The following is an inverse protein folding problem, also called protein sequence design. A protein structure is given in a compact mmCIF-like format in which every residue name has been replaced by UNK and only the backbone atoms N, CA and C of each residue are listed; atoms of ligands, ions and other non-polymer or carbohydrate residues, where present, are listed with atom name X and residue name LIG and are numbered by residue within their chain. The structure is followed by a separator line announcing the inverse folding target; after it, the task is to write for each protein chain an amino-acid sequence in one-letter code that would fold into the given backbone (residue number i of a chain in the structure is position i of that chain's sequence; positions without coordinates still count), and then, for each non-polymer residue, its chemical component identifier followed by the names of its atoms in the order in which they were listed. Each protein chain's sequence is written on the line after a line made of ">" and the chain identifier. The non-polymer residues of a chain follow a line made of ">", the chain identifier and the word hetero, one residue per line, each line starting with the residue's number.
data_IF_819667700822
#
_entry.id   IF_819667700822
#
_cell.length_a   1.000
_cell.length_b   1.000
_cell.length_c   1.000
_cell.angle_alpha   90.00
_cell.angle_beta   90.00
_cell.angle_gamma   90.00
#
_symmetry.space_group_name_H-M   'P 1'
#
loop_
_entity.id
_entity.type
_entity.pdbx_description
1 polymer ?
#
# COMPACT_ATOMS: atom_id res chain seq x y z
N UNK A 1 -21.74 -12.85 -8.96
CA UNK A 1 -21.38 -11.65 -8.96
C UNK A 1 -20.57 -11.51 -7.31
N UNK A 2 -19.61 -10.98 -6.93
CA UNK A 2 -18.75 -11.70 -5.85
C UNK A 2 -18.67 -10.06 -5.00
N UNK A 3 -19.88 -8.87 -5.32
CA UNK A 3 -20.31 -8.23 -4.70
C UNK A 3 -21.87 -7.24 -4.98
N UNK A 4 -22.16 -6.56 -4.20
CA UNK A 4 -23.44 -5.63 -4.13
C UNK A 4 -23.68 -4.33 -3.90
N UNK A 5 -24.44 -4.01 -4.89
CA UNK A 5 -24.55 -2.35 -4.71
C UNK A 5 -25.58 -1.99 -4.78
N UNK A 6 -26.92 -2.83 -4.88
CA UNK A 6 -28.25 -2.48 -4.56
C UNK A 6 -28.91 -0.90 -3.86
N UNK A 7 -28.52 -1.28 -2.40
CA UNK A 7 -28.82 -0.37 -1.73
C UNK A 7 -27.49 0.35 -1.16
N UNK A 8 -27.00 0.57 -2.43
CA UNK A 8 -25.96 1.76 -2.18
C UNK A 8 -26.01 2.88 -2.50
N UNK A 9 -26.02 3.98 -2.04
CA UNK A 9 -25.89 5.33 -2.19
C UNK A 9 -24.78 5.78 -2.00
N UNK A 10 -24.37 6.12 -3.37
CA UNK A 10 -23.50 6.97 -4.14
C UNK A 10 -22.78 8.32 -3.36
N UNK A 11 -21.74 9.16 -2.99
CA UNK A 11 -21.55 10.68 -3.06
C UNK A 11 -20.26 11.01 -3.42
N UNK A 12 -20.59 12.09 -3.69
CA UNK A 12 -19.37 12.90 -3.57
C UNK A 12 -18.32 12.86 -5.04
N UNK A 13 -19.41 12.95 -6.25
CA UNK A 13 -19.42 13.75 -7.78
C UNK A 13 -20.07 14.80 -7.41
N UNK A 14 -19.95 15.50 -8.70
CA UNK A 14 -20.11 16.67 -9.25
C UNK A 14 -21.65 16.84 -8.85
N UNK A 15 -22.42 15.49 -9.65
CA UNK A 15 -24.08 15.31 -9.12
C UNK A 15 -24.12 14.20 -9.05
N UNK A 16 -24.56 13.42 -7.73
CA UNK A 16 -25.05 12.24 -7.60
C UNK A 16 -26.05 11.91 -7.51
N UNK A 17 -27.51 12.26 -7.87
CA UNK A 17 -28.54 12.32 -8.27
C UNK A 17 -28.54 11.66 -9.84
N UNK A 18 -28.04 11.70 -10.76
CA UNK A 18 -27.49 11.49 -11.93
C UNK A 18 -26.35 10.16 -11.94
N UNK A 19 -25.56 10.18 -10.76
CA UNK A 19 -24.71 9.09 -10.81
C UNK A 19 -25.51 7.54 -10.10
N UNK A 20 -26.29 8.33 -9.18
CA UNK A 20 -26.98 6.83 -8.82
C UNK A 20 -28.14 6.65 -9.54
N UNK A 21 -28.45 7.46 -10.35
CA UNK A 21 -29.67 6.95 -11.02
C UNK A 21 -28.89 5.88 -12.63
N UNK A 22 -27.84 6.60 -12.88
CA UNK A 22 -27.06 6.15 -14.04
C UNK A 22 -26.46 4.57 -13.92
N UNK A 23 -25.67 4.29 -12.50
CA UNK A 23 -24.66 3.36 -12.13
C UNK A 23 -25.76 2.03 -12.40
N UNK A 24 -25.42 1.04 -12.79
CA UNK A 24 -25.66 -0.45 -12.72
C UNK A 24 -25.77 -0.54 -11.51
N UNK A 25 -26.87 -1.57 -10.99
CA UNK A 25 -27.33 -2.26 -9.81
C UNK A 25 -27.14 -3.63 -10.15
N UNK A 26 -26.17 -4.33 -8.99
CA UNK A 26 -25.72 -5.18 -8.91
C UNK A 26 -25.77 -5.67 -7.64
N UNK A 27 -26.51 -7.50 -7.53
CA UNK A 27 -26.83 -7.82 -6.54
C UNK A 27 -25.81 -9.68 -6.30
N UNK A 28 -25.48 -9.21 -4.98
CA UNK A 28 -24.39 -10.86 -4.87
C UNK A 28 -25.27 -11.91 -5.42
N UNK A 29 -24.50 -12.53 -5.98
CA UNK A 29 -24.61 -14.01 -6.67
C UNK A 29 -23.88 -15.10 -6.24
N UNK A 30 -22.58 -15.46 -6.45
CA UNK A 30 -21.53 -15.89 -5.70
C UNK A 30 -21.52 -16.26 -4.65
N UNK A 31 -21.19 -17.90 -4.73
CA UNK A 31 -20.76 -18.49 -3.65
C UNK A 31 -19.94 -17.96 -2.31
N UNK A 32 -20.70 -17.88 -0.94
CA UNK A 32 -19.59 -17.12 -0.13
C UNK A 32 -18.84 -17.78 0.61
N UNK A 33 -18.78 -19.36 0.25
CA UNK A 33 -17.61 -20.20 1.02
C UNK A 33 -16.37 -19.97 -0.28
N UNK A 34 -17.17 -19.85 -1.59
CA UNK A 34 -15.56 -19.55 -2.37
C UNK A 34 -15.40 -18.16 -2.20
N UNK A 35 -16.05 -17.05 -2.17
CA UNK A 35 -15.60 -15.59 -1.89
C UNK A 35 -14.97 -15.90 -0.63
N UNK A 36 -14.92 -16.45 0.78
CA UNK A 36 -14.18 -16.54 1.64
C UNK A 36 -13.13 -16.81 1.88
N UNK A 37 -12.90 -18.02 0.98
CA UNK A 37 -11.65 -18.69 0.30
C UNK A 37 -10.59 -17.56 0.10
N UNK A 38 -11.20 -16.35 -0.84
CA UNK A 38 -10.29 -15.06 -1.52
C UNK A 38 -9.25 -14.30 -0.65
N UNK A 39 -10.09 -13.80 0.90
CA UNK A 39 -9.83 -13.42 1.82
C UNK A 39 -8.44 -13.38 2.39
N UNK A 40 -8.10 -12.59 2.60
CA UNK A 40 -6.75 -11.92 3.12
C UNK A 40 -7.35 -12.72 5.08
N UNK A 41 -6.01 -13.35 5.43
CA UNK A 41 -6.08 -14.30 6.45
C UNK A 41 -6.14 -13.15 8.02
N UNK A 42 -5.11 -12.44 7.57
CA UNK A 42 -4.84 -11.28 8.78
C UNK A 42 -4.21 -11.81 9.47
N UNK A 43 -3.60 -13.05 9.48
CA UNK A 43 -2.60 -13.79 10.84
C UNK A 43 -1.18 -13.46 10.08
N UNK A 44 -1.02 -11.80 10.80
CA UNK A 44 1.23 -11.53 10.83
C UNK A 44 1.25 -12.62 11.92
N UNK A 45 2.82 -13.22 11.29
CA UNK A 45 3.64 -13.75 11.94
C UNK A 45 4.76 -13.50 11.63
N UNK A 46 4.76 -12.52 10.90
CA UNK A 46 6.31 -11.48 10.32
C UNK A 46 5.78 -10.35 9.97
N UNK A 47 6.91 -9.49 9.94
CA UNK A 47 6.54 -7.97 9.86
C UNK A 47 5.84 -7.98 8.18
N UNK A 48 5.21 -6.96 8.33
CA UNK A 48 4.46 -6.96 7.21
C UNK A 48 4.51 -5.04 6.64
N UNK A 49 5.04 -4.43 5.63
CA UNK A 49 4.87 -3.21 5.27
C UNK A 49 4.44 -3.25 3.95
N UNK A 50 3.18 -2.36 4.07
CA UNK A 50 2.26 -2.17 2.82
C UNK A 50 2.57 -0.51 2.08
N UNK A 51 2.63 -0.47 0.94
CA UNK A 51 2.70 0.74 0.66
C UNK A 51 1.60 0.93 -0.74
N UNK A 52 1.02 2.58 -0.64
CA UNK A 52 -0.20 2.43 -1.18
C UNK A 52 -0.23 4.08 -1.71
N UNK A 53 -0.73 4.69 -2.88
CA UNK A 53 -1.15 5.72 -3.41
C UNK A 53 -2.76 6.27 -3.09
N UNK A 54 -2.46 7.36 -1.97
CA UNK A 54 -3.59 7.79 -1.49
C UNK A 54 -4.95 8.05 -2.54
N UNK A 55 -4.76 8.74 -4.02
CA UNK A 55 -5.39 8.89 -5.38
C UNK A 55 -5.52 7.46 -5.96
N UNK A 56 -5.16 6.38 -5.62
CA UNK A 56 -5.66 5.06 -6.13
C UNK A 56 -7.15 5.17 -6.62
N UNK A 57 -7.65 5.05 -8.32
CA UNK A 57 -8.69 5.36 -8.60
C UNK A 57 -9.16 3.32 -8.54
N UNK A 58 -8.53 2.33 -8.95
CA UNK A 58 -8.70 1.10 -8.98
C UNK A 58 -8.43 0.44 -7.49
N UNK A 59 -7.82 0.41 -6.65
CA UNK A 59 -7.79 -0.23 -5.32
C UNK A 59 -7.58 0.85 -4.72
N UNK A 60 -8.84 1.27 -4.00
CA UNK A 60 -8.94 2.85 -2.86
C UNK A 60 -8.19 2.49 -1.80
N UNK A 61 -7.40 3.54 -1.45
CA UNK A 61 -6.78 3.43 -0.12
C UNK A 61 -7.55 3.38 1.14
N UNK A 62 -8.86 3.00 1.08
CA UNK A 62 -9.77 2.90 2.18
C UNK A 62 -9.49 0.78 2.51
N UNK A 63 -9.05 0.48 1.66
CA UNK A 63 -8.56 -0.72 2.07
C UNK A 63 -7.54 -1.47 2.63
N UNK A 64 -6.46 -0.18 2.86
CA UNK A 64 -5.49 -0.33 4.04
C UNK A 64 -6.28 -0.43 5.51
N UNK A 65 -7.08 0.43 5.56
CA UNK A 65 -7.47 0.54 6.99
C UNK A 65 -8.70 -0.78 7.35
N UNK A 66 -8.95 -1.26 5.97
CA UNK A 66 -9.89 -2.82 6.10
C UNK A 66 -9.42 -3.87 6.75
N UNK A 67 -7.84 -3.81 5.90
CA UNK A 67 -7.00 -5.00 6.26
C UNK A 67 -6.57 -4.59 7.21
N UNK A 68 -6.44 -3.68 8.08
CA UNK A 68 -5.36 -2.85 9.50
C UNK A 68 -6.71 -4.13 10.51
N UNK A 69 -8.27 -3.21 10.21
CA UNK A 69 -8.84 -4.07 11.24
C UNK A 69 -9.03 -5.34 11.54
N UNK A 70 -8.70 -6.39 10.12
CA UNK A 70 -8.62 -7.99 10.50
C UNK A 70 -7.08 -8.05 11.84
N UNK A 71 -6.75 -7.09 11.45
CA UNK A 71 -5.52 -7.92 12.30
C UNK A 71 -5.21 -7.71 14.26
N UNK A 72 -4.97 -8.93 14.57
CA UNK A 72 -5.07 -8.93 15.88
C UNK A 72 -4.09 -7.96 16.54
N UNK A 73 -4.20 -7.07 17.62
CA UNK A 73 -3.30 -6.32 18.65
C UNK A 73 -1.88 -6.82 17.98
N UNK A 74 -1.21 -8.05 18.46
CA UNK A 74 0.07 -8.01 18.19
C UNK A 74 0.29 -7.79 16.48
N UNK A 75 -1.00 -8.10 16.13
CA UNK A 75 -0.81 -8.13 13.90
C UNK A 75 -0.45 -6.90 13.61
N UNK A 76 -1.27 -6.18 14.10
CA UNK A 76 -1.57 -4.33 13.86
C UNK A 76 0.15 -4.12 14.42
N UNK A 77 1.38 -4.13 15.55
CA UNK A 77 2.45 -3.93 15.82
C UNK A 77 3.38 -4.20 14.70
N UNK A 78 2.91 -5.57 13.89
CA UNK A 78 3.82 -6.08 12.61
C UNK A 78 3.53 -5.52 11.42
N UNK A 79 2.40 -4.67 11.28
CA UNK A 79 1.89 -3.69 10.27
C UNK A 79 2.43 -2.34 10.28
N UNK A 80 3.40 -2.52 9.29
CA UNK A 80 3.80 -0.90 8.76
C UNK A 80 3.00 -0.30 7.38
N UNK A 81 2.26 0.28 7.32
CA UNK A 81 1.83 0.89 5.99
C UNK A 81 2.16 2.66 5.78
N UNK A 82 2.44 2.32 4.63
CA UNK A 82 3.08 3.86 3.83
C UNK A 82 2.09 3.93 3.18
N UNK A 83 1.89 5.39 3.10
CA UNK A 83 1.33 5.81 2.39
C UNK A 83 1.94 7.55 1.31
N UNK A 84 1.85 7.69 -0.07
CA UNK A 84 2.07 8.05 -0.71
C UNK A 84 0.48 9.16 -1.35
N UNK A 85 0.95 10.81 -1.43
CA UNK A 85 0.03 11.28 -1.69
C UNK A 85 0.10 11.76 -3.31
N UNK A 86 -0.22 10.75 -4.00
CA UNK A 86 -0.59 10.85 -5.47
C UNK A 86 -1.28 10.18 -6.12
N UNK A 87 -2.31 10.79 -7.16
CA UNK A 87 -3.27 9.87 -8.46
C UNK A 87 -2.25 8.96 -9.11
N UNK A 88 -3.28 8.21 -8.97
CA UNK A 88 -2.89 6.60 -10.29
C UNK A 88 -3.09 5.64 -9.18
N UNK A 89 -3.04 4.56 -9.72
CA UNK A 89 -2.84 3.05 -9.08
C UNK A 89 -1.21 2.28 -9.31
N UNK A 90 -0.70 2.27 -8.00
CA UNK A 90 0.45 1.87 -7.89
C UNK A 90 1.72 2.81 -8.37
N UNK A 91 1.13 4.14 -9.03
CA UNK A 91 2.01 5.20 -9.29
C UNK A 91 3.10 5.74 -7.92
N UNK A 92 3.99 4.52 -7.97
CA UNK A 92 4.91 4.46 -6.83
C UNK A 92 6.34 4.97 -7.81
N UNK A 93 7.46 5.73 -7.40
CA UNK A 93 8.73 6.32 -7.90
C UNK A 93 9.84 4.73 -7.08
N UNK A 94 10.55 4.33 -8.24
CA UNK A 94 11.75 3.20 -7.43
C UNK A 94 12.43 3.40 -5.95
N UNK A 95 12.76 4.76 -5.70
CA UNK A 95 12.82 5.18 -4.40
C UNK A 95 12.26 4.94 -3.49
N UNK A 96 10.80 5.33 -3.53
CA UNK A 96 9.75 4.96 -2.79
C UNK A 96 9.07 3.87 -2.58
N UNK A 97 9.36 2.86 -3.41
CA UNK A 97 9.94 1.04 -3.23
C UNK A 97 10.84 0.68 -2.84
N UNK A 98 12.21 1.05 -2.94
CA UNK A 98 13.31 0.55 -2.24
C UNK A 98 13.48 1.26 -0.60
N UNK A 99 12.61 2.35 -0.76
CA UNK A 99 12.74 2.89 0.90
C UNK A 99 11.67 1.62 1.84
N UNK A 100 10.53 0.84 0.93
CA UNK A 100 9.02 0.55 1.33
C UNK A 100 9.82 -0.97 2.03
N UNK A 101 11.35 -1.09 1.41
CA UNK A 101 11.87 -2.57 1.32
C UNK A 101 12.74 -1.86 2.41
N UNK A 102 13.66 -0.99 2.82
CA UNK A 102 14.48 -1.08 3.62
C UNK A 102 13.92 -0.59 4.99
N UNK A 103 13.05 -0.17 5.18
CA UNK A 103 11.87 -0.40 6.18
C UNK A 103 11.20 -2.13 6.34
N UNK A 104 11.02 -2.90 5.35
CA UNK A 104 11.18 -4.03 5.54
C UNK A 104 12.65 -4.85 6.11
N UNK A 105 13.13 -4.55 5.59
CA UNK A 105 14.65 -5.42 6.21
C UNK A 105 14.94 -4.94 7.60
N UNK A 106 14.53 -3.28 7.70
CA UNK A 106 14.70 -3.17 9.19
C UNK A 106 14.37 -3.66 10.14
N UNK A 107 12.77 -4.09 9.59
CA UNK A 107 11.51 -4.47 10.88
C UNK A 107 11.88 -6.34 10.83
N UNK A 108 12.07 -6.54 10.05
CA UNK A 108 12.74 -8.16 10.10
C UNK A 108 14.12 -8.59 10.95
N UNK A 109 15.06 -7.86 9.85
CA UNK A 109 16.40 -8.21 10.26
C UNK A 109 17.21 -7.39 11.93
N UNK A 110 16.66 -5.98 12.21
CA UNK A 110 17.00 -5.46 13.18
C UNK A 110 18.57 -4.43 12.12
N UNK A 111 18.84 -4.28 11.03
CA UNK A 111 19.76 -3.93 10.56
C UNK A 111 18.83 -3.36 9.16
N UNK A 112 19.97 -1.86 8.90
CA UNK A 112 19.51 -1.31 8.26
C UNK A 112 20.36 -1.65 6.82
N UNK A 113 19.15 -1.14 5.43
CA UNK A 113 19.82 -1.95 4.22
C UNK A 113 21.00 -0.83 3.93
N UNK A 114 21.91 -1.66 2.86
CA UNK A 114 22.77 -1.39 2.50
C UNK A 114 22.41 -0.91 0.75
N UNK A 115 22.42 0.04 0.41
CA UNK A 115 22.06 0.11 -1.41
C UNK A 115 23.04 0.75 -2.17
N UNK A 116 22.96 0.15 -3.41
CA UNK A 116 24.77 1.12 -4.14
C UNK A 116 23.71 1.93 -4.78
N UNK A 117 24.33 3.32 -5.45
CA UNK A 117 24.07 4.35 -5.43
C UNK A 117 23.50 4.19 -7.09
N UNK A 118 23.93 3.51 -7.74
CA UNK A 118 23.58 2.93 -9.20
C UNK A 118 22.02 2.55 -9.12
N UNK A 119 21.23 2.09 -8.15
CA UNK A 119 19.82 1.58 -7.91
C UNK A 119 19.05 2.79 -7.75
N UNK A 120 19.65 4.11 -7.40
CA UNK A 120 19.19 5.48 -7.27
C UNK A 120 20.26 6.50 -8.22
N UNK A 121 19.93 6.29 -9.12
CA UNK A 121 20.74 7.11 -9.91
C UNK A 121 21.07 8.64 -9.87
N UNK A 122 19.74 9.02 -9.37
CA UNK A 122 20.01 10.56 -9.40
C UNK A 122 19.68 10.94 -8.10
N UNK A 123 20.45 11.82 -7.71
CA UNK A 123 20.57 12.72 -6.51
C UNK A 123 19.11 13.16 -5.97
N UNK A 124 18.04 12.97 -6.39
CA UNK A 124 16.54 13.46 -6.17
C UNK A 124 15.78 11.96 -5.60
N UNK A 125 16.45 11.10 -6.60
CA UNK A 125 16.08 9.61 -5.85
C UNK A 125 16.60 9.37 -4.77
N UNK A 126 17.43 9.44 -4.20
CA UNK A 126 18.86 9.13 -3.49
C UNK A 126 17.56 10.29 -1.87
N UNK A 127 17.54 11.54 -2.21
CA UNK A 127 17.03 12.20 -1.04
C UNK A 127 15.71 11.65 -0.80
N UNK A 128 14.52 11.38 -1.87
CA UNK A 128 13.40 10.47 -1.45
C UNK A 128 13.33 9.43 -0.86
N UNK A 129 14.50 8.12 -1.54
CA UNK A 129 14.38 7.33 -0.78
C UNK A 129 15.05 7.34 0.72
N UNK A 130 15.86 8.08 1.10
CA UNK A 130 16.84 8.68 2.44
C UNK A 130 15.33 9.20 2.90
N UNK A 131 14.41 10.26 2.59
CA UNK A 131 13.61 11.35 3.45
C UNK A 131 12.49 9.61 3.69
N UNK A 132 12.30 8.95 3.02
CA UNK A 132 10.53 8.24 3.53
C UNK A 132 11.64 7.29 4.03
N UNK A 133 12.53 6.42 3.66
CA UNK A 133 13.31 5.45 4.89
C UNK A 133 13.14 6.07 6.14
N UNK A 134 13.71 7.64 6.74
CA UNK A 134 13.70 7.90 8.04
C UNK A 134 12.49 8.16 8.38
N UNK A 135 11.60 8.42 7.77
CA UNK A 135 10.03 8.76 8.52
C UNK A 135 9.61 7.58 9.19
N UNK A 136 10.00 6.05 8.63
CA UNK A 136 9.43 5.13 9.10
C UNK A 136 10.66 4.63 9.99
N UNK A 137 11.51 5.34 10.68
CA UNK A 137 12.53 4.91 10.94
C UNK A 137 13.93 3.78 10.40
N UNK A 138 13.81 3.90 9.59
CA UNK A 138 15.30 3.33 8.73
C UNK A 138 16.69 4.10 8.23
N UNK A 139 17.64 3.86 8.43
CA UNK A 139 18.40 4.69 8.13
C UNK A 139 19.22 3.67 7.28
N UNK A 140 18.99 3.61 6.30
CA UNK A 140 19.59 3.09 4.99
C UNK A 140 20.92 4.02 4.98
N UNK A 141 21.96 3.14 4.03
CA UNK A 141 23.15 3.79 3.64
C UNK A 141 23.08 3.36 2.01
N UNK A 142 23.58 4.63 1.94
CA UNK A 142 23.90 4.69 0.07
C UNK A 142 25.47 4.40 -0.16
N UNK A 143 25.69 2.99 -0.63
CA UNK A 143 27.23 2.42 -1.36
C UNK A 143 27.93 3.32 -2.78
N UNK A 144 28.76 4.15 -2.72
CA UNK A 144 29.42 4.60 -3.78
C UNK A 144 29.88 3.59 -4.49
N UNK A 145 29.32 3.05 -5.76
CA UNK A 145 31.00 1.93 -6.16
C UNK A 145 31.02 2.25 -7.71
N UNK A 146 32.65 2.24 -7.84
CA UNK A 146 33.69 2.93 -8.70
C UNK A 146 32.98 2.12 -10.02
N UNK A 147 33.14 2.78 -10.92
CA UNK A 147 32.48 2.15 -12.81
C UNK A 147 33.54 1.30 -12.54
N UNK A 148 32.85 0.21 -13.31
CA UNK A 148 33.79 -1.19 -13.69
C UNK A 148 34.81 -1.15 -14.33
#
# INVERSE_FOLDING_TARGET
>A
MPFDNVDRSYAGSHDDAALNAGVARFRFTADPALVAQLQTSGRLARPLVTIHTTGDPIVPIWHEPLYRKKLSFFGRLLHTPITVNRYGHCNLTDAEVVAAFAVLVLKVTGFNLLVSDRVLPSLGAQAEFMRLSQAYGASPTLTHEPPP
#
